data_IF_266217255870
#
_entry.id   IF_266217255870
#
_cell.length_a   1.000
_cell.length_b   1.000
_cell.length_c   1.000
_cell.angle_alpha   90.00
_cell.angle_beta   90.00
_cell.angle_gamma   90.00
#
_symmetry.space_group_name_H-M   'P 1'
#
loop_
_entity.id
_entity.type
_entity.pdbx_description
1 polymer ?
#
# COMPACT_ATOMS: atom_id res chain seq x y z
N UNK A 1 45.66 -1.61 39.21
CA UNK A 1 45.20 -2.50 38.07
C UNK A 1 44.25 -1.88 37.34
N UNK A 2 44.87 -1.66 36.15
CA UNK A 2 43.73 -1.14 34.97
C UNK A 2 42.42 -2.37 34.71
N UNK A 3 40.99 -2.28 35.00
CA UNK A 3 39.95 -3.06 34.25
C UNK A 3 40.14 -3.32 33.00
N UNK A 4 40.42 -3.92 32.12
CA UNK A 4 40.40 -4.26 30.71
C UNK A 4 38.85 -4.30 30.41
N UNK A 5 38.37 -3.41 29.52
CA UNK A 5 37.25 -3.26 29.36
C UNK A 5 36.71 -4.16 28.11
N UNK A 6 36.45 -5.54 28.30
CA UNK A 6 35.93 -5.82 27.24
C UNK A 6 35.00 -5.94 26.44
N UNK A 7 35.05 -5.64 25.13
CA UNK A 7 34.51 -4.93 24.21
C UNK A 7 33.56 -6.09 23.56
N UNK A 8 32.22 -5.30 23.95
CA UNK A 8 31.37 -6.16 24.00
C UNK A 8 30.40 -5.84 22.50
N UNK A 9 30.08 -7.11 21.76
CA UNK A 9 29.55 -6.57 20.54
C UNK A 9 28.21 -6.34 21.03
N UNK A 10 27.49 -6.54 21.48
CA UNK A 10 26.29 -5.68 22.14
C UNK A 10 26.07 -5.04 23.16
N UNK A 11 25.13 -3.92 23.42
CA UNK A 11 24.98 -3.18 24.61
C UNK A 11 24.03 -3.79 25.48
N UNK A 12 23.91 -3.37 26.77
CA UNK A 12 22.75 -3.82 27.69
C UNK A 12 21.63 -3.74 27.53
N UNK A 13 20.71 -4.53 28.16
CA UNK A 13 19.20 -4.79 27.76
C UNK A 13 18.55 -3.57 27.60
N UNK A 14 17.57 -3.16 26.58
CA UNK A 14 16.87 -2.27 26.20
C UNK A 14 15.73 -1.76 27.42
N UNK A 15 15.94 -0.41 27.59
CA UNK A 15 14.24 -0.55 28.37
C UNK A 15 13.25 -0.12 27.56
N UNK A 16 11.43 -0.70 28.14
CA UNK A 16 10.67 -0.67 27.26
C UNK A 16 10.41 0.45 26.62
N UNK A 17 10.42 1.84 27.12
CA UNK A 17 10.53 3.37 26.47
C UNK A 17 11.45 3.05 25.36
N UNK A 18 12.50 3.31 25.26
CA UNK A 18 13.45 2.98 24.29
C UNK A 18 12.67 1.90 23.24
N UNK A 19 12.63 0.86 23.30
CA UNK A 19 11.81 -0.15 22.60
C UNK A 19 10.42 0.54 21.74
N UNK A 20 9.75 1.12 22.24
CA UNK A 20 8.68 1.66 21.59
C UNK A 20 9.07 2.68 21.01
N UNK A 21 10.04 3.50 21.03
CA UNK A 21 10.78 4.67 20.46
C UNK A 21 11.28 3.85 18.91
N UNK A 22 12.47 3.05 19.41
CA UNK A 22 12.95 2.08 18.02
C UNK A 22 11.92 1.42 17.16
N UNK A 23 10.74 0.96 17.33
CA UNK A 23 9.65 0.92 16.85
C UNK A 23 9.38 1.88 15.93
N UNK A 24 8.41 2.74 16.83
CA UNK A 24 8.15 4.23 16.11
C UNK A 24 9.48 4.77 14.92
N UNK A 25 10.63 4.78 15.17
CA UNK A 25 11.42 5.12 14.26
C UNK A 25 12.09 3.94 13.09
N UNK A 26 11.77 2.86 13.51
CA UNK A 26 11.85 1.86 12.54
C UNK A 26 12.15 1.77 11.60
N UNK A 27 10.82 2.87 10.58
CA UNK A 27 10.96 3.21 9.15
C UNK A 27 11.38 3.97 8.88
N UNK A 28 12.26 4.23 7.99
CA UNK A 28 13.05 5.31 7.44
C UNK A 28 11.76 6.68 7.09
N UNK A 29 12.54 7.97 7.13
CA UNK A 29 11.56 8.71 6.85
C UNK A 29 11.46 9.00 5.27
N UNK A 30 12.26 8.26 4.50
CA UNK A 30 12.53 8.17 2.93
C UNK A 30 11.17 7.13 2.83
N UNK A 31 11.29 6.39 3.12
CA UNK A 31 10.04 4.93 3.65
C UNK A 31 8.49 5.73 4.07
N UNK A 32 8.45 6.74 4.78
CA UNK A 32 7.11 6.86 5.22
C UNK A 32 6.88 7.93 3.82
N UNK A 33 7.74 8.70 3.61
CA UNK A 33 7.81 9.75 2.31
C UNK A 33 7.09 8.81 0.80
N UNK A 34 7.81 8.01 0.42
CA UNK A 34 7.08 6.64 -0.40
C UNK A 34 5.83 6.49 -0.42
N UNK A 35 5.33 6.09 1.01
CA UNK A 35 4.09 5.43 1.27
C UNK A 35 2.84 6.19 1.19
N UNK A 36 2.96 7.72 1.18
CA UNK A 36 2.35 8.69 1.64
C UNK A 36 2.41 8.76 0.16
N UNK A 37 3.26 9.13 -0.69
CA UNK A 37 3.54 9.34 -2.04
C UNK A 37 2.16 8.36 -2.95
N UNK A 38 2.33 6.64 -3.11
CA UNK A 38 1.63 5.63 -3.67
C UNK A 38 0.23 6.13 -3.13
N UNK A 39 -0.26 6.67 -1.60
CA UNK A 39 -0.95 6.90 -0.98
C UNK A 39 -2.04 7.70 -1.90
N UNK A 40 -1.39 9.03 -2.32
CA UNK A 40 -1.42 9.92 -3.02
C UNK A 40 -1.69 10.03 -4.51
N UNK A 41 -0.87 9.20 -5.27
CA UNK A 41 -1.05 8.62 -6.45
C UNK A 41 -2.34 7.98 -6.94
N UNK A 42 -2.91 7.03 -5.38
CA UNK A 42 -4.15 6.41 -5.88
C UNK A 42 -5.07 7.22 -5.32
N UNK A 43 -5.09 8.11 -4.90
CA UNK A 43 -6.23 9.41 -4.53
C UNK A 43 -6.28 10.29 -5.36
N UNK A 44 -6.06 10.54 -5.56
CA UNK A 44 -5.41 11.18 -7.70
C UNK A 44 -6.65 10.61 -8.50
N UNK A 45 -5.88 9.29 -8.83
CA UNK A 45 -6.72 8.07 -9.27
C UNK A 45 -8.01 8.31 -9.19
N UNK A 46 -8.34 8.03 -8.10
CA UNK A 46 -9.69 8.15 -7.57
C UNK A 46 -10.86 9.30 -7.93
N UNK A 47 -9.80 10.54 -7.88
CA UNK A 47 -10.56 11.96 -7.94
C UNK A 47 -10.75 12.27 -9.67
N UNK A 48 -9.88 11.62 -9.89
CA UNK A 48 -9.62 11.85 -11.59
C UNK A 48 -10.26 11.04 -12.82
N UNK A 49 -10.71 9.93 -12.15
CA UNK A 49 -11.44 8.89 -12.94
C UNK A 49 -12.45 9.73 -13.04
N UNK A 50 -13.00 9.26 -14.64
CA UNK A 50 -14.36 9.62 -15.13
C UNK A 50 -15.65 8.75 -14.25
N UNK A 51 -15.26 7.83 -14.90
CA UNK A 51 -16.09 6.54 -14.18
C UNK A 51 -15.76 5.79 -12.71
N UNK A 52 -17.03 6.16 -11.70
CA UNK A 52 -16.41 5.45 -10.18
C UNK A 52 -17.38 4.44 -9.98
N UNK A 53 -18.27 4.22 -11.01
CA UNK A 53 -19.64 3.28 -10.44
C UNK A 53 -19.24 1.97 -11.08
N UNK A 54 -18.72 0.98 -10.38
CA UNK A 54 -18.48 -0.61 -10.69
C UNK A 54 -19.70 -0.92 -12.10
N UNK A 55 -21.19 -1.05 -11.96
CA UNK A 55 -21.92 -1.36 -12.74
C UNK A 55 -21.29 -0.66 -14.20
N UNK A 56 -21.11 0.59 -14.40
CA UNK A 56 -20.79 1.11 -15.32
C UNK A 56 -19.53 1.09 -16.10
N UNK A 57 -18.44 0.33 -15.02
CA UNK A 57 -17.37 -0.33 -15.94
C UNK A 57 -17.23 -1.55 -17.12
N UNK A 58 -16.07 -1.68 -17.68
CA UNK A 58 -15.93 -2.30 -18.95
C UNK A 58 -15.19 -3.84 -17.43
N UNK A 59 -16.14 -4.68 -17.64
CA UNK A 59 -15.77 -6.16 -17.11
C UNK A 59 -15.46 -7.52 -18.26
N UNK A 60 -13.92 -7.14 -18.83
CA UNK A 60 -13.92 -8.39 -19.87
C UNK A 60 -13.39 -9.49 -19.37
N UNK A 61 -13.19 -9.90 -17.77
CA UNK A 61 -12.84 -10.95 -16.82
C UNK A 61 -14.32 -11.52 -16.02
N UNK A 62 -15.59 -11.35 -16.63
CA UNK A 62 -16.96 -11.70 -16.16
C UNK A 62 -16.67 -11.65 -14.80
N UNK A 63 -16.22 -10.73 -14.33
CA UNK A 63 -16.43 -10.67 -12.87
C UNK A 63 -17.66 -10.55 -11.78
N UNK A 64 -18.25 -10.87 -11.12
CA UNK A 64 -19.65 -10.73 -10.40
C UNK A 64 -19.10 -9.34 -9.86
N UNK A 65 -19.61 -8.64 -10.54
CA UNK A 65 -20.10 -6.68 -9.85
C UNK A 65 -21.13 -6.88 -9.01
N UNK A 66 -21.84 -7.47 -8.67
CA UNK A 66 -23.11 -7.69 -7.85
C UNK A 66 -22.75 -7.29 -5.94
N UNK A 67 -21.68 -7.28 -5.74
CA UNK A 67 -21.26 -7.31 -4.27
C UNK A 67 -19.79 -6.23 -4.54
N UNK A 68 -19.71 -5.52 -5.36
CA UNK A 68 -18.33 -4.54 -5.80
C UNK A 68 -18.42 -3.13 -4.48
N UNK A 69 -18.00 -2.57 -4.45
CA UNK A 69 -18.35 -1.15 -3.70
C UNK A 69 -17.39 -0.46 -5.29
N UNK A 70 -17.83 1.10 -5.47
CA UNK A 70 -17.76 2.18 -5.96
C UNK A 70 -15.87 2.88 -5.83
N UNK A 71 -15.62 3.01 -6.41
CA UNK A 71 -14.38 3.74 -6.83
C UNK A 71 -14.23 5.06 -5.45
N UNK A 72 -15.36 5.70 -4.87
CA UNK A 72 -15.31 6.17 -4.10
C UNK A 72 -15.28 6.01 -2.72
N UNK A 73 -15.60 4.31 -2.62
CA UNK A 73 -15.63 3.99 -0.83
C UNK A 73 -13.62 4.39 -0.60
N UNK A 74 -13.34 4.86 0.67
CA UNK A 74 -12.05 5.08 1.47
C UNK A 74 -11.62 3.66 0.80
N UNK A 75 -9.60 3.98 0.81
CA UNK A 75 -9.24 2.73 0.18
C UNK A 75 -9.67 2.02 2.08
N UNK A 76 -9.17 2.14 2.70
CA UNK A 76 -9.00 1.53 3.95
C UNK A 76 -10.32 1.06 4.43
N UNK A 77 -11.43 1.10 3.69
CA UNK A 77 -12.78 0.64 3.86
C UNK A 77 -13.37 -0.19 2.59
N UNK A 78 -12.48 -0.50 1.49
CA UNK A 78 -13.00 -1.11 0.53
C UNK A 78 -13.22 -2.88 0.86
N UNK A 79 -13.65 -3.84 0.38
CA UNK A 79 -13.48 -4.98 0.31
C UNK A 79 -12.25 -5.30 -0.32
N UNK A 80 -11.45 -6.69 -0.11
CA UNK A 80 -10.53 -7.48 -0.55
C UNK A 80 -11.05 -7.57 -2.35
N UNK A 81 -12.37 -7.92 -2.19
CA UNK A 81 -12.67 -8.27 -3.86
C UNK A 81 -12.38 -6.56 -4.54
N UNK A 82 -13.19 -5.64 -4.14
CA UNK A 82 -13.40 -4.09 -4.07
C UNK A 82 -11.96 -3.68 -4.72
N UNK A 83 -10.99 -3.97 -4.21
CA UNK A 83 -9.57 -3.22 -3.91
C UNK A 83 -8.82 -3.92 -4.93
N UNK A 84 -9.45 -4.98 -5.42
CA UNK A 84 -8.44 -5.82 -6.65
C UNK A 84 -8.73 -5.54 -8.05
N UNK A 85 -10.24 -5.56 -8.36
CA UNK A 85 -10.98 -4.77 -8.82
C UNK A 85 -10.42 -3.85 -9.15
N UNK A 86 -10.52 -2.20 -8.23
CA UNK A 86 -9.83 -1.15 -8.64
C UNK A 86 -8.68 -1.11 -9.23
N UNK A 87 -7.82 -2.05 -8.71
CA UNK A 87 -6.23 -1.67 -8.71
C UNK A 87 -5.82 -2.70 -10.20
N UNK A 88 -6.69 -3.57 -10.88
CA UNK A 88 -6.58 -3.85 -11.57
C UNK A 88 -6.54 -2.71 -12.93
N UNK A 89 -7.79 -1.68 -12.63
CA UNK A 89 -7.52 -0.38 -13.50
C UNK A 89 -6.69 0.37 -13.18
N UNK A 90 -6.12 0.63 -11.78
CA UNK A 90 -5.27 1.20 -11.34
C UNK A 90 -3.79 1.58 -12.37
N UNK A 91 -3.52 0.03 -11.90
CA UNK A 91 -2.21 -0.17 -12.58
C UNK A 91 -1.95 -0.41 -14.49
N UNK A 92 -3.07 -0.30 -14.89
CA UNK A 92 -3.31 0.35 -16.56
C UNK A 92 -3.39 1.52 -16.59
N UNK A 93 -3.71 2.60 -15.95
CA UNK A 93 -3.71 3.99 -15.71
C UNK A 93 -2.76 4.81 -15.55
N UNK A 94 -2.09 4.47 -14.31
CA UNK A 94 -1.33 4.67 -13.80
C UNK A 94 -0.23 5.75 -14.71
N UNK A 95 0.00 6.83 -14.61
CA UNK A 95 1.13 6.81 -15.49
C UNK A 95 1.92 8.31 -15.02
N UNK A 96 3.31 8.84 -15.04
CA UNK A 96 3.53 10.29 -15.04
C UNK A 96 3.37 11.53 -15.25
N UNK A 97 3.94 12.96 -15.04
CA UNK A 97 2.88 13.75 -14.79
C UNK A 97 2.57 14.12 -16.05
N UNK A 98 3.75 13.84 -17.07
CA UNK A 98 3.65 13.59 -18.86
C UNK A 98 2.74 12.56 -19.40
N UNK A 99 1.74 11.90 -19.06
CA UNK A 99 0.89 11.09 -19.29
C UNK A 99 1.68 9.72 -19.82
N UNK A 100 3.10 9.71 -19.71
CA UNK A 100 3.59 8.11 -20.03
C UNK A 100 3.62 7.38 -18.90
N UNK A 101 2.99 6.04 -19.38
CA UNK A 101 3.06 4.75 -18.36
C UNK A 101 4.48 4.81 -17.29
N UNK A 102 4.37 4.57 -16.57
CA UNK A 102 5.15 4.14 -15.23
C UNK A 102 5.93 3.01 -15.63
N UNK A 103 7.76 2.63 -15.00
CA UNK A 103 8.10 1.57 -15.52
C UNK A 103 7.55 0.77 -14.58
N UNK A 104 7.56 -0.67 -14.30
CA UNK A 104 6.80 -1.69 -13.78
C UNK A 104 6.97 -1.74 -12.38
N UNK A 105 8.72 -1.00 -12.81
CA UNK A 105 9.55 -1.13 -10.91
C UNK A 105 9.05 0.46 -9.85
N UNK A 106 8.46 1.20 -10.88
CA UNK A 106 7.53 2.04 -10.27
C UNK A 106 5.89 1.53 -9.75
N UNK A 107 5.49 0.91 -10.79
CA UNK A 107 4.11 0.51 -10.61
C UNK A 107 3.97 -0.48 -9.37
N UNK A 108 4.74 -0.98 -9.40
CA UNK A 108 5.13 -2.20 -8.17
C UNK A 108 5.55 -1.59 -7.12
N UNK A 109 6.34 -0.45 -6.73
CA UNK A 109 7.04 0.27 -5.55
C UNK A 109 5.69 1.27 -5.32
N UNK A 110 4.55 1.47 -5.73
CA UNK A 110 3.26 1.89 -5.48
C UNK A 110 2.44 1.08 -4.87
N UNK A 111 1.98 -0.24 -5.12
CA UNK A 111 1.57 -1.19 -4.52
C UNK A 111 1.79 -1.17 -3.50
N UNK A 112 3.36 -1.56 -3.27
CA UNK A 112 3.76 -1.94 -2.07
C UNK A 112 3.62 -0.76 -0.90
N UNK A 113 3.80 0.31 -1.48
CA UNK A 113 3.24 1.40 -0.34
C UNK A 113 1.78 1.18 -0.10
N UNK A 114 0.39 1.35 -1.10
CA UNK A 114 -0.86 0.66 -0.36
C UNK A 114 -0.75 -0.23 0.25
N UNK A 115 -0.30 -1.48 -0.08
CA UNK A 115 0.34 -2.30 1.12
C UNK A 115 0.45 -2.11 2.52
N UNK A 116 1.55 -1.46 2.09
CA UNK A 116 2.32 -0.83 3.98
C UNK A 116 1.52 0.18 4.56
N UNK A 117 0.54 0.91 3.51
CA UNK A 117 -1.09 1.55 4.07
C UNK A 117 -1.82 1.30 4.64
N UNK A 118 -2.31 -0.19 4.14
CA UNK A 118 -3.51 -1.13 4.42
C UNK A 118 -2.63 -1.66 5.86
N UNK A 119 -1.52 -2.52 5.69
CA UNK A 119 -1.14 -3.11 6.89
C UNK A 119 -1.15 -2.24 8.07
N UNK A 120 -1.05 -0.90 7.92
CA UNK A 120 -0.79 0.09 8.58
C UNK A 120 -2.10 0.16 9.62
N UNK A 121 -3.08 0.12 8.89
CA UNK A 121 -4.86 0.77 8.83
C UNK A 121 -5.38 -0.43 9.44
N UNK A 122 -4.85 -2.09 10.00
CA UNK A 122 -5.25 -3.09 10.18
C UNK A 122 -5.80 -3.46 9.26
N UNK A 123 -5.40 -3.39 8.07
CA UNK A 123 -5.63 -4.10 6.70
C UNK A 123 -5.52 -5.06 6.29
N UNK A 124 -4.64 -6.16 6.59
CA UNK A 124 -3.90 -6.79 6.16
C UNK A 124 -4.03 -8.09 5.81
N UNK A 125 -5.39 -8.06 5.86
CA UNK A 125 -6.15 -9.19 5.32
C UNK A 125 -6.76 -8.70 3.92
N UNK A 126 -6.32 -7.76 3.32
CA UNK A 126 -6.51 -7.43 1.99
C UNK A 126 -5.36 -7.66 1.38
N UNK A 127 -5.38 -9.10 0.92
CA UNK A 127 -4.00 -9.57 0.51
C UNK A 127 -4.22 -9.15 -1.21
N UNK A 128 -3.78 -8.06 -1.10
CA UNK A 128 -3.77 -7.48 -2.93
C UNK A 128 -2.65 -8.75 -3.48
N UNK A 129 -3.52 -9.16 -4.72
CA UNK A 129 -2.84 -9.39 -5.79
C UNK A 129 -2.51 -11.47 -5.03
N UNK A 130 -2.92 -11.72 -4.34
CA UNK A 130 -3.25 -13.02 -3.60
C UNK A 130 -4.18 -13.38 -4.97
N UNK A 131 -3.12 -14.55 -5.39
CA UNK A 131 -3.65 -15.92 -6.38
C UNK A 131 -4.70 -16.24 -5.91
N UNK A 132 -5.01 -16.41 -4.30
CA UNK A 132 -6.27 -17.56 -3.87
C UNK A 132 -7.46 -16.47 -3.35
N UNK A 133 -7.20 -15.47 -3.72
CA UNK A 133 -8.31 -14.44 -3.63
C UNK A 133 -9.30 -14.42 -5.05
N UNK A 134 -9.51 -15.35 -5.45
CA UNK A 134 -10.09 -16.19 -6.43
C UNK A 134 -11.44 -14.95 -7.10
N UNK A 135 -12.04 -14.66 -8.19
CA UNK A 135 -12.07 -13.67 -8.90
C UNK A 135 -13.32 -14.30 -9.22
#
# INVERSE_FOLDING_TARGET
MASSCKKRRFRDPQSVERSIDNVRNAIPQTTRYKNRWGVRIFEDSQSGRENKVVMCESNPFSLDLQNLQNLETELCSMTARTLNFWLIKFVQEVCDKDGKPYPGRTVYQIICSLKRHLDKNGRAEANMLNANNHW
#
